data_IF_605573277415
#
_entry.id   IF_605573277415
#
_cell.length_a   1.000
_cell.length_b   1.000
_cell.length_c   1.000
_cell.angle_alpha   90.00
_cell.angle_beta   90.00
_cell.angle_gamma   90.00
#
_symmetry.space_group_name_H-M   'P 1'
#
loop_
_entity.id
_entity.type
_entity.pdbx_description
1 polymer ?
#
# COMPACT_ATOMS: atom_id res chain seq x y z
N UNK A 1 -16.45 2.08 -37.12
CA UNK A 1 -16.99 1.94 -36.21
C UNK A 1 -17.07 2.86 -34.75
N UNK A 2 -17.34 3.88 -34.68
CA UNK A 2 -16.97 5.05 -33.63
C UNK A 2 -15.91 5.09 -33.26
N UNK A 3 -14.71 5.90 -33.38
CA UNK A 3 -13.62 6.22 -32.55
C UNK A 3 -14.32 7.45 -31.63
N UNK A 4 -13.98 7.50 -30.10
CA UNK A 4 -14.29 8.27 -29.31
C UNK A 4 -13.72 9.44 -28.74
N UNK A 5 -12.92 10.00 -29.63
CA UNK A 5 -12.28 10.85 -29.46
C UNK A 5 -12.55 12.29 -28.19
N UNK A 6 -12.20 11.59 -27.31
CA UNK A 6 -12.78 12.62 -25.79
C UNK A 6 -11.62 13.97 -25.83
N UNK A 7 -12.05 14.45 -26.79
CA UNK A 7 -10.83 16.17 -26.84
C UNK A 7 -11.63 16.76 -25.47
N UNK A 8 -11.48 16.45 -23.97
CA UNK A 8 -11.59 17.40 -23.40
C UNK A 8 -10.08 17.96 -23.03
N UNK A 9 -9.73 19.04 -23.29
CA UNK A 9 -8.62 20.39 -22.94
C UNK A 9 -8.18 19.98 -20.86
N UNK A 10 -7.35 18.99 -21.30
CA UNK A 10 -7.04 18.97 -19.79
C UNK A 10 -6.05 20.73 -19.64
N UNK A 11 -6.79 21.66 -19.10
CA UNK A 11 -6.30 22.84 -18.33
C UNK A 11 -5.36 22.46 -17.93
N UNK A 12 -3.23 22.80 -17.67
CA UNK A 12 -2.72 22.32 -16.77
C UNK A 12 -2.68 23.55 -15.90
N UNK A 13 -3.58 23.18 -14.72
CA UNK A 13 -3.60 24.03 -13.56
C UNK A 13 -1.85 23.82 -12.79
N UNK A 14 -1.47 25.69 -13.27
CA UNK A 14 -0.34 26.24 -13.04
C UNK A 14 -0.38 26.22 -11.42
N UNK A 15 -0.03 25.61 -10.43
CA UNK A 15 0.11 25.81 -9.09
C UNK A 15 1.64 26.76 -9.08
N UNK A 16 1.68 28.07 -8.29
CA UNK A 16 2.94 28.17 -8.51
C UNK A 16 3.33 27.62 -7.29
N UNK A 17 5.24 27.60 -6.82
CA UNK A 17 5.88 27.06 -6.24
C UNK A 17 5.48 27.69 -4.47
N UNK A 18 5.22 28.73 -4.75
CA UNK A 18 4.30 29.44 -3.32
C UNK A 18 2.99 29.05 -2.63
N UNK A 19 2.18 28.70 -3.81
CA UNK A 19 0.66 28.15 -3.33
C UNK A 19 0.97 27.18 -3.27
N UNK A 20 1.87 26.36 -3.61
CA UNK A 20 2.30 25.20 -2.73
C UNK A 20 2.91 24.78 -1.62
N UNK A 21 3.64 25.21 -1.41
CA UNK A 21 4.17 25.73 -0.01
C UNK A 21 3.18 26.42 1.00
N UNK A 22 2.23 26.90 0.33
CA UNK A 22 1.39 28.04 1.34
C UNK A 22 0.67 26.79 1.67
N UNK A 23 0.02 25.72 0.58
CA UNK A 23 -1.14 24.47 1.56
C UNK A 23 -0.52 23.63 2.17
N UNK A 24 1.13 23.24 2.35
CA UNK A 24 1.80 22.57 2.82
C UNK A 24 1.31 23.31 4.47
N UNK A 25 1.88 24.26 4.08
CA UNK A 25 1.77 25.10 5.82
C UNK A 25 0.36 25.53 6.32
N UNK A 26 -0.33 25.44 5.28
CA UNK A 26 -2.10 25.20 6.09
C UNK A 26 -2.74 24.08 7.07
N UNK A 27 -1.72 23.14 6.49
CA UNK A 27 -2.24 22.09 6.90
C UNK A 27 -3.58 21.23 6.23
N UNK A 28 -3.87 21.57 5.09
CA UNK A 28 -5.05 21.23 4.71
C UNK A 28 -4.76 19.95 2.83
N UNK A 29 -5.13 19.18 2.99
CA UNK A 29 -4.99 18.48 1.65
C UNK A 29 -5.95 18.21 0.81
N UNK A 30 -5.89 18.99 -0.23
CA UNK A 30 -7.10 18.89 -1.58
C UNK A 30 -6.24 18.25 -2.47
N UNK A 31 -7.04 17.15 -2.87
CA UNK A 31 -7.23 16.12 -4.08
C UNK A 31 -7.98 16.76 -4.84
N UNK A 32 -7.61 17.69 -5.77
CA UNK A 32 -8.45 17.68 -7.68
C UNK A 32 -8.13 16.86 -8.59
N UNK A 33 -9.37 16.33 -8.63
CA UNK A 33 -9.13 15.51 -10.24
C UNK A 33 -8.46 16.19 -11.15
N UNK A 34 -7.67 15.61 -11.97
CA UNK A 34 -7.09 15.90 -13.30
C UNK A 34 -7.93 15.34 -14.22
N UNK A 35 -9.18 14.54 -14.20
CA UNK A 35 -10.35 14.12 -15.11
C UNK A 35 -10.81 15.38 -15.66
N UNK A 36 -11.54 16.38 -14.81
CA UNK A 36 -12.58 17.84 -14.98
C UNK A 36 -11.73 19.07 -14.05
N UNK A 37 -11.30 18.59 -13.27
CA UNK A 37 -10.59 19.88 -12.58
C UNK A 37 -11.69 19.90 -11.07
N UNK A 38 -12.37 18.94 -10.67
CA UNK A 38 -13.16 19.02 -9.28
C UNK A 38 -12.35 19.00 -8.18
N UNK A 39 -13.49 19.76 -7.41
CA UNK A 39 -12.18 18.85 -5.62
C UNK A 39 -13.09 17.62 -5.42
N UNK A 40 -11.68 16.21 -5.70
CA UNK A 40 -11.87 14.92 -5.33
C UNK A 40 -12.20 14.66 -3.58
N UNK A 41 -11.36 15.18 -3.04
CA UNK A 41 -11.34 15.09 -1.57
C UNK A 41 -10.83 16.34 -1.12
N UNK A 42 -11.46 16.57 0.07
CA UNK A 42 -10.96 17.94 0.86
C UNK A 42 -10.56 17.03 2.21
N UNK A 43 -9.50 17.28 3.15
CA UNK A 43 -9.02 16.45 4.40
C UNK A 43 -7.75 17.61 4.65
N UNK A 44 -6.89 17.15 5.50
CA UNK A 44 -5.66 17.71 6.32
C UNK A 44 -4.36 16.81 5.99
N UNK A 45 -3.35 17.22 6.42
CA UNK A 45 -2.40 16.23 6.58
C UNK A 45 -1.94 16.06 8.26
N UNK A 46 -2.02 14.67 8.36
CA UNK A 46 -1.50 14.34 9.12
C UNK A 46 -0.03 14.63 10.29
N UNK A 47 -0.54 15.31 11.46
CA UNK A 47 0.23 16.24 12.37
C UNK A 47 1.20 14.96 12.87
N UNK A 48 2.21 15.81 13.59
CA UNK A 48 3.37 14.96 14.09
C UNK A 48 2.88 14.23 15.14
N UNK A 49 2.34 14.23 15.92
CA UNK A 49 1.36 14.16 16.94
C UNK A 49 0.75 12.68 16.38
N UNK A 50 -0.26 12.61 15.41
CA UNK A 50 -0.90 11.20 14.98
C UNK A 50 0.20 10.76 14.47
N UNK A 51 1.67 11.20 13.81
CA UNK A 51 2.29 10.45 13.32
C UNK A 51 2.86 9.61 14.49
N UNK A 52 3.63 10.06 15.19
CA UNK A 52 3.70 9.87 16.59
C UNK A 52 3.22 8.83 17.20
N UNK A 53 1.83 8.76 17.20
CA UNK A 53 0.63 7.73 18.11
C UNK A 53 0.18 6.72 17.09
N UNK A 54 0.40 6.84 16.05
CA UNK A 54 0.47 5.83 14.36
C UNK A 54 1.65 4.70 14.97
N UNK A 55 2.86 5.71 15.15
CA UNK A 55 4.18 4.15 15.42
C UNK A 55 4.25 3.99 16.73
N UNK A 56 3.69 4.73 18.00
CA UNK A 56 3.14 3.90 19.05
C UNK A 56 2.55 2.60 19.08
N UNK A 57 1.37 2.86 18.14
CA UNK A 57 0.33 1.55 18.31
C UNK A 57 0.86 0.77 17.43
N UNK A 58 1.81 1.05 16.13
CA UNK A 58 2.32 0.03 15.64
C UNK A 58 3.49 -1.24 16.47
N UNK A 59 4.42 -0.23 17.09
CA UNK A 59 5.08 -0.91 18.39
C UNK A 59 4.70 -2.13 19.04
N UNK A 60 3.13 -0.92 20.03
CA UNK A 60 2.57 -1.92 20.74
C UNK A 60 2.15 -3.35 20.22
N UNK A 61 1.57 -3.12 18.71
CA UNK A 61 1.16 -4.34 17.95
C UNK A 61 1.78 -5.13 17.67
N UNK A 62 3.45 -4.66 17.28
CA UNK A 62 4.67 -5.51 16.06
C UNK A 62 4.55 -6.71 17.11
N UNK A 63 4.74 -7.09 18.59
CA UNK A 63 4.91 -8.07 19.58
C UNK A 63 3.46 -9.17 19.43
N UNK A 64 2.28 -8.87 19.21
CA UNK A 64 1.47 -9.76 19.42
C UNK A 64 1.78 -10.09 17.78
N UNK A 65 1.31 -9.20 16.72
CA UNK A 65 1.31 -9.54 15.28
C UNK A 65 2.47 -10.33 14.80
N UNK A 66 4.07 -10.42 15.16
CA UNK A 66 4.66 -11.49 15.23
C UNK A 66 4.38 -12.55 15.57
N UNK A 67 3.48 -12.95 16.32
CA UNK A 67 3.37 -14.40 16.98
C UNK A 67 2.19 -15.04 16.14
N UNK A 68 1.33 -14.18 15.67
CA UNK A 68 0.04 -14.16 14.82
C UNK A 68 0.51 -15.72 13.61
N UNK A 69 -0.42 -16.48 13.93
CA UNK A 69 -0.02 -17.28 12.86
C UNK A 69 -0.25 -17.28 11.09
N UNK A 70 0.75 -17.96 10.49
CA UNK A 70 0.78 -17.74 8.77
C UNK A 70 -0.77 -17.57 8.45
N UNK A 71 -1.79 -18.37 9.22
CA UNK A 71 -2.68 -19.00 8.10
C UNK A 71 -3.41 -17.74 8.54
N UNK A 72 -3.74 -17.05 9.74
CA UNK A 72 -3.98 -16.01 10.42
C UNK A 72 -4.08 -14.41 9.20
N UNK A 73 -2.96 -14.58 9.46
CA UNK A 73 -1.81 -13.46 8.38
C UNK A 73 -2.61 -13.39 6.87
N UNK A 74 -2.32 -14.52 6.26
CA UNK A 74 -3.07 -14.62 5.19
C UNK A 74 -4.68 -14.47 4.87
N UNK A 75 -5.29 -14.64 5.91
CA UNK A 75 -6.63 -14.39 5.77
C UNK A 75 -7.41 -13.35 5.62
N UNK A 76 -5.85 -12.49 6.49
CA UNK A 76 -6.78 -11.06 6.81
C UNK A 76 -6.53 -10.40 5.33
N UNK A 77 -5.32 -10.29 5.19
CA UNK A 77 -4.85 -10.10 3.66
C UNK A 77 -5.54 -10.32 2.72
N UNK A 78 -5.84 -11.72 2.51
CA UNK A 78 -6.72 -12.26 1.61
C UNK A 78 -7.79 -11.31 1.22
N UNK A 79 -8.83 -11.06 2.88
CA UNK A 79 -10.00 -10.22 2.98
C UNK A 79 -9.37 -8.85 2.57
N UNK A 80 -8.52 -8.03 2.28
CA UNK A 80 -8.23 -6.97 1.72
C UNK A 80 -8.21 -6.83 0.29
N UNK A 81 -7.08 -8.12 -0.26
CA UNK A 81 -6.98 -8.07 -1.88
C UNK A 81 -8.41 -8.23 -2.28
N UNK A 82 -9.88 -8.80 -1.70
CA UNK A 82 -10.74 -9.78 -1.88
C UNK A 82 -11.57 -7.93 -2.27
N UNK A 83 -11.67 -7.04 -2.03
CA UNK A 83 -12.07 -5.58 -2.18
C UNK A 83 -11.90 -5.02 -3.34
N UNK A 84 -12.26 -5.03 -4.68
CA UNK A 84 -11.63 -4.82 -6.03
C UNK A 84 -12.04 -3.18 -6.28
N UNK A 85 -13.65 -2.94 -6.60
CA UNK A 85 -13.98 -2.00 -7.46
C UNK A 85 -14.21 -0.79 -7.13
N UNK A 86 -13.99 -0.61 -5.63
CA UNK A 86 -14.17 0.96 -4.94
C UNK A 86 -12.59 1.28 -5.57
N UNK A 87 -11.43 0.29 -5.70
CA UNK A 87 -9.93 1.05 -5.46
C UNK A 87 -9.65 1.97 -7.07
N UNK A 88 -10.31 0.93 -8.20
CA UNK A 88 -10.03 1.11 -9.65
C UNK A 88 -10.78 2.86 -9.98
N UNK A 89 -12.19 3.10 -9.26
CA UNK A 89 -12.28 3.91 -9.43
C UNK A 89 -12.01 5.31 -8.60
N UNK A 90 -11.64 5.14 -7.56
CA UNK A 90 -10.89 6.09 -6.73
C UNK A 90 -9.63 6.74 -7.49
N UNK A 91 -8.43 5.39 -7.88
CA UNK A 91 -7.60 5.90 -8.57
C UNK A 91 -7.57 6.72 -10.11
N UNK A 92 -8.92 6.31 -11.07
CA UNK A 92 -9.15 6.88 -12.01
C UNK A 92 -9.18 8.24 -12.01
N UNK A 93 -9.77 8.99 -10.41
CA UNK A 93 -10.60 10.25 -10.47
C UNK A 93 -9.28 11.06 -10.04
N UNK A 94 -8.29 10.28 -8.69
CA UNK A 94 -7.69 10.98 -8.59
C UNK A 94 -6.35 11.40 -9.82
N UNK A 95 -5.81 10.33 -10.07
CA UNK A 95 -4.81 9.68 -11.33
C UNK A 95 -5.29 10.65 -12.83
N UNK A 96 -6.28 10.47 -12.99
CA UNK A 96 -6.87 11.07 -14.54
C UNK A 96 -6.66 9.98 -15.62
N UNK A 97 -6.45 8.91 -15.45
CA UNK A 97 -6.16 7.77 -16.31
C UNK A 97 -7.39 7.41 -16.34
N UNK A 98 -7.88 6.40 -18.37
CA UNK A 98 -8.69 5.56 -17.86
C UNK A 98 -9.11 4.38 -16.91
N UNK A 99 -10.70 4.16 -16.51
CA UNK A 99 -10.73 3.20 -15.48
C UNK A 99 -10.22 1.96 -16.23
N UNK A 100 -10.19 1.49 -17.47
CA UNK A 100 -9.57 0.49 -18.03
C UNK A 100 -8.10 0.36 -17.35
N UNK A 101 -7.41 1.92 -17.17
CA UNK A 101 -5.45 2.04 -16.54
C UNK A 101 -5.43 2.13 -15.42
N UNK A 102 -6.73 2.29 -14.85
CA UNK A 102 -6.57 2.71 -13.18
C UNK A 102 -6.98 1.70 -12.54
N UNK A 103 -7.26 0.21 -12.80
CA UNK A 103 -7.56 -0.78 -12.29
C UNK A 103 -6.50 -1.89 -11.97
N UNK A 104 -5.91 -1.38 -10.99
CA UNK A 104 -4.34 -2.33 -10.74
C UNK A 104 -4.86 -3.39 -9.64
N UNK A 105 -6.02 -3.86 -9.80
CA UNK A 105 -6.45 -4.99 -8.36
C UNK A 105 -6.39 -6.17 -8.77
N UNK A 106 -5.85 -6.37 -10.22
CA UNK A 106 -5.97 -7.79 -10.91
C UNK A 106 -3.93 -7.86 -10.66
N UNK A 107 -3.40 -6.64 -10.91
CA UNK A 107 -1.58 -6.90 -10.46
C UNK A 107 -2.07 -7.21 -8.87
N UNK A 108 -2.50 -6.46 -7.87
CA UNK A 108 -2.45 -6.76 -7.11
C UNK A 108 -2.23 -7.70 -6.22
N UNK A 109 -3.47 -8.74 -7.49
CA UNK A 109 -3.58 -10.00 -7.03
C UNK A 109 -2.57 -11.06 -7.23
N UNK A 110 -2.33 -10.49 -8.45
CA UNK A 110 -1.10 -11.24 -8.73
C UNK A 110 0.09 -11.53 -8.24
N UNK A 111 0.48 -10.48 -7.19
CA UNK A 111 1.55 -10.22 -6.74
C UNK A 111 1.67 -10.97 -5.09
N UNK A 112 0.26 -10.38 -4.71
CA UNK A 112 0.00 -11.04 -3.06
C UNK A 112 -0.26 -12.69 -3.50
N UNK A 113 -0.54 -13.49 -4.45
CA UNK A 113 -0.70 -14.96 -4.58
C UNK A 113 1.35 -15.12 -4.88
N UNK A 114 1.55 -14.35 -5.61
CA UNK A 114 3.05 -14.41 -5.72
C UNK A 114 4.09 -14.45 -4.37
N UNK A 115 3.43 -13.62 -3.23
CA UNK A 115 4.06 -13.67 -2.17
C UNK A 115 3.39 -14.43 -1.24
N UNK A 116 2.18 -14.99 -1.63
CA UNK A 116 1.92 -15.72 -0.19
C UNK A 116 2.58 -17.17 -1.03
N UNK A 117 2.98 -17.60 -1.90
CA UNK A 117 3.52 -18.68 -2.12
C UNK A 117 5.25 -18.64 -1.92
N UNK A 118 6.05 -17.72 -2.07
CA UNK A 118 7.36 -16.97 -2.34
C UNK A 118 7.48 -16.69 -0.85
N UNK A 119 7.41 -15.99 -0.11
CA UNK A 119 7.45 -15.27 1.05
C UNK A 119 7.43 -15.99 2.23
N UNK A 120 6.42 -17.06 2.16
CA UNK A 120 6.03 -18.21 3.02
C UNK A 120 6.43 -19.08 3.24
N UNK A 121 7.32 -19.83 2.08
CA UNK A 121 7.76 -20.70 2.09
C UNK A 121 9.06 -20.75 2.62
N UNK A 122 9.43 -19.25 2.76
CA UNK A 122 10.53 -18.63 3.27
C UNK A 122 10.24 -18.46 4.52
N UNK A 123 9.61 -18.61 5.77
CA UNK A 123 9.37 -18.52 6.74
C UNK A 123 9.60 -19.72 7.95
N UNK A 124 9.51 -20.76 7.64
CA UNK A 124 10.33 -21.96 7.85
C UNK A 124 11.31 -22.04 8.76
N UNK A 125 11.58 -23.11 9.34
CA UNK A 125 13.20 -23.35 10.12
C UNK A 125 14.24 -23.65 8.31
N UNK A 126 14.98 -23.41 8.27
CA UNK A 126 16.35 -23.51 7.46
C UNK A 126 17.05 -25.01 8.19
N UNK A 127 16.97 -26.24 8.25
CA UNK A 127 18.03 -27.18 8.67
C UNK A 127 19.46 -26.77 8.14
N UNK A 128 20.53 -26.75 9.62
CA UNK A 128 21.70 -26.65 9.19
C UNK A 128 22.27 -27.87 9.56
N UNK A 129 23.89 -27.92 8.82
CA UNK A 129 23.93 -29.09 9.09
C UNK A 129 24.71 -29.37 10.59
N UNK A 130 24.07 -30.06 11.20
CA UNK A 130 24.25 -30.19 12.89
C UNK A 130 25.40 -31.09 13.30
N UNK A 131 25.12 -32.43 14.70
CA UNK A 131 25.60 -33.93 15.24
C UNK A 131 24.30 -34.33 15.47
N UNK A 132 24.45 -35.59 15.80
CA UNK A 132 23.43 -36.13 16.44
C UNK A 132 22.89 -35.54 17.61
N UNK A 133 23.38 -34.86 18.76
CA UNK A 133 23.28 -34.65 19.76
C UNK A 133 23.12 -32.70 19.59
N UNK A 134 22.87 -32.41 18.60
CA UNK A 134 22.43 -30.59 18.17
C UNK A 134 22.56 -30.53 16.76
N UNK A 135 20.80 -30.26 17.06
CA UNK A 135 20.05 -29.76 16.01
C UNK A 135 20.61 -28.22 15.71
N UNK A 136 20.76 -28.01 14.71
CA UNK A 136 20.87 -26.22 13.83
C UNK A 136 20.13 -25.63 12.87
N UNK A 137 19.41 -24.96 12.98
CA UNK A 137 18.33 -24.32 12.08
C UNK A 137 18.98 -22.55 11.84
N UNK A 138 18.27 -22.39 10.68
CA UNK A 138 17.96 -20.56 10.56
C UNK A 138 16.80 -20.34 10.84
N UNK A 139 15.98 -19.50 11.04
CA UNK A 139 14.37 -18.89 10.89
C UNK A 139 14.42 -17.42 10.50
N UNK A 140 14.14 -17.20 9.67
CA UNK A 140 13.33 -15.49 9.41
C UNK A 140 12.45 -15.35 10.11
N UNK A 141 12.74 -13.92 11.11
CA UNK A 141 12.00 -13.35 11.83
C UNK A 141 11.63 -11.75 11.52
N UNK A 142 10.55 -11.72 11.50
CA UNK A 142 9.99 -10.15 11.34
C UNK A 142 11.06 -8.79 12.09
N UNK A 143 11.39 -8.29 11.02
CA UNK A 143 12.26 -6.79 11.50
C UNK A 143 11.25 -5.91 12.87
N UNK A 144 9.89 -5.91 12.98
CA UNK A 144 9.34 -4.97 13.31
C UNK A 144 8.44 -4.20 12.33
N UNK A 145 8.19 -2.82 13.35
CA UNK A 145 7.75 -1.63 12.15
C UNK A 145 8.26 -1.60 11.23
N UNK A 146 7.55 -1.69 9.82
CA UNK A 146 7.59 -1.04 8.86
C UNK A 146 7.23 0.18 8.45
N UNK A 147 7.86 1.24 7.79
CA UNK A 147 7.29 2.26 7.48
C UNK A 147 7.34 2.65 6.10
N UNK A 148 6.27 3.00 5.02
CA UNK A 148 6.22 2.34 4.00
C UNK A 148 5.74 3.79 3.33
N UNK A 149 6.54 4.23 2.13
CA UNK A 149 6.03 5.91 1.25
C UNK A 149 5.55 5.19 -0.48
N UNK A 150 4.46 5.31 -0.79
CA UNK A 150 3.91 5.30 -1.86
C UNK A 150 4.41 6.55 -2.70
N UNK A 151 4.24 6.30 -4.34
CA UNK A 151 3.95 7.09 -4.86
C UNK A 151 2.67 7.05 -5.42
N UNK A 152 2.66 8.30 -6.10
CA UNK A 152 0.63 8.42 -6.72
C UNK A 152 0.25 7.71 -7.52
N UNK A 153 1.30 7.30 -8.21
CA UNK A 153 1.19 6.62 -10.09
C UNK A 153 0.93 5.36 -10.10
N UNK A 154 1.12 4.62 -9.08
CA UNK A 154 0.81 2.82 -9.09
C UNK A 154 0.07 2.72 -7.75
N UNK A 155 -0.87 3.06 -7.23
CA UNK A 155 -0.70 3.20 -5.83
C UNK A 155 -1.62 1.99 -5.43
N UNK A 156 -1.65 1.34 -5.79
CA UNK A 156 -2.92 0.06 -4.88
C UNK A 156 -2.35 -1.03 -5.60
N UNK A 157 -1.45 -1.06 -6.70
CA UNK A 157 -0.60 -2.47 -6.79
C UNK A 157 0.80 -2.66 -5.97
N UNK A 158 1.65 -0.99 -5.50
CA UNK A 158 2.40 -0.76 -4.72
C UNK A 158 1.85 -1.07 -3.03
N UNK A 159 0.98 -0.80 -2.95
CA UNK A 159 0.38 -1.33 -1.56
C UNK A 159 0.56 -3.17 -1.46
N UNK A 160 1.26 -4.04 -2.57
CA UNK A 160 1.26 -5.15 -2.69
C UNK A 160 2.58 -5.64 -1.55
N UNK A 161 4.03 -4.65 -1.99
CA UNK A 161 4.85 -4.62 -1.52
C UNK A 161 5.27 -4.09 0.00
N UNK A 162 4.30 -3.14 -0.21
CA UNK A 162 4.32 -1.97 0.51
C UNK A 162 3.84 -2.55 2.05
N UNK A 163 2.73 -2.99 2.07
CA UNK A 163 1.90 -3.36 3.01
C UNK A 163 1.52 -4.93 3.17
N UNK A 164 1.12 -5.58 2.20
CA UNK A 164 1.13 -7.36 2.05
C UNK A 164 2.21 -7.71 2.20
N UNK A 165 3.34 -7.53 1.66
CA UNK A 165 4.74 -8.65 2.48
C UNK A 165 5.21 -8.34 3.56
N UNK A 166 4.56 -6.82 4.19
CA UNK A 166 5.20 -7.20 5.74
C UNK A 166 4.10 -7.27 6.74
N UNK A 167 2.80 -7.57 6.04
CA UNK A 167 2.13 -8.05 7.00
C UNK A 167 2.24 -9.61 6.75
N UNK A 168 2.23 -10.50 6.13
CA UNK A 168 2.59 -11.51 5.39
C UNK A 168 3.72 -12.30 6.05
N UNK A 169 4.34 -11.69 6.47
CA UNK A 169 6.24 -11.69 6.81
C UNK A 169 6.01 -11.33 8.50
N UNK A 170 5.07 -10.87 8.77
CA UNK A 170 4.89 -10.95 10.84
C UNK A 170 5.72 -9.06 10.91
N UNK A 171 5.74 -8.42 10.02
CA UNK A 171 6.11 -6.64 10.15
C UNK A 171 4.67 -6.09 10.44
#
# INVERSE_FOLDING_TARGET
MAAYFCRRTVRAVRVSRQARRDRYLSGKLQIISPADGSLYHDGRFASNTEAQSALAAARTAAAAWKRTPVDERIALVEAFVSRKQALAWMMAWQVGRPLSKSDETDDLRYLYEYYKTTLIAGLGAIELPGSDSQRRFAQREPYGVNLSICAWNYSVVMLSSLILAPLLTGN
#
